data_IF_699884817978
#
_entry.id   IF_699884817978
#
_cell.length_a   1.000
_cell.length_b   1.000
_cell.length_c   1.000
_cell.angle_alpha   90.00
_cell.angle_beta   90.00
_cell.angle_gamma   90.00
#
_symmetry.space_group_name_H-M   'P 1'
#
loop_
_entity.id
_entity.type
_entity.pdbx_description
1 polymer ?
#
# COMPACT_ATOMS: atom_id res chain seq x y z
N UNK A 1 -0.57 8.20 -8.66
CA UNK A 1 -0.79 7.58 -10.36
C UNK A 1 0.17 8.46 -11.22
N UNK A 2 0.65 8.05 -12.44
CA UNK A 2 1.42 8.52 -13.07
C UNK A 2 0.67 9.09 -14.67
N UNK A 3 0.11 10.61 -14.09
CA UNK A 3 -0.73 11.17 -15.66
C UNK A 3 -0.50 10.51 -16.83
N UNK A 4 -1.51 10.35 -17.64
CA UNK A 4 -1.34 9.63 -18.89
C UNK A 4 -0.10 8.29 -18.86
N UNK A 5 0.50 7.86 -18.02
CA UNK A 5 1.40 6.52 -17.91
C UNK A 5 2.46 7.35 -18.14
N UNK A 6 3.39 8.52 -17.96
CA UNK A 6 4.25 8.89 -18.30
C UNK A 6 5.14 9.29 -17.09
N UNK A 7 6.30 8.69 -16.97
CA UNK A 7 7.06 9.15 -15.86
C UNK A 7 7.56 10.31 -15.78
N UNK A 8 8.10 10.65 -17.09
CA UNK A 8 8.90 12.20 -17.32
C UNK A 8 7.57 13.38 -16.67
N UNK A 9 6.30 13.19 -16.56
CA UNK A 9 5.67 13.82 -16.58
C UNK A 9 5.27 15.30 -17.41
N UNK A 10 5.66 14.67 -18.91
CA UNK A 10 5.53 15.49 -19.74
C UNK A 10 3.90 15.06 -20.39
N UNK A 11 2.85 16.00 -20.63
CA UNK A 11 1.62 15.59 -21.49
C UNK A 11 1.53 17.26 -22.40
N UNK A 12 1.25 17.13 -23.71
CA UNK A 12 0.86 17.52 -24.91
C UNK A 12 2.39 18.97 -24.71
N UNK A 13 3.28 18.22 -24.75
CA UNK A 13 4.48 19.57 -24.72
C UNK A 13 4.86 20.22 -23.79
N UNK A 14 3.78 20.14 -22.44
CA UNK A 14 3.91 20.86 -20.85
C UNK A 14 4.11 20.19 -19.96
N UNK A 15 5.07 20.39 -19.13
CA UNK A 15 5.64 19.78 -17.94
C UNK A 15 3.99 19.73 -16.78
N UNK A 16 3.59 18.75 -16.03
CA UNK A 16 2.88 18.78 -15.02
C UNK A 16 3.42 18.38 -13.72
N UNK A 17 3.85 20.18 -13.29
CA UNK A 17 4.31 20.42 -12.33
C UNK A 17 3.72 19.70 -11.01
N UNK A 18 2.43 19.65 -10.74
CA UNK A 18 1.80 19.53 -9.49
C UNK A 18 1.63 17.83 -9.33
N UNK A 19 1.67 17.07 -10.43
CA UNK A 19 1.98 15.78 -10.46
C UNK A 19 3.50 15.13 -10.29
N UNK A 20 4.16 16.17 -10.88
CA UNK A 20 5.56 15.68 -10.48
C UNK A 20 5.82 15.83 -9.16
N UNK A 21 5.66 17.29 -8.41
CA UNK A 21 5.63 17.68 -6.83
C UNK A 21 5.18 16.80 -5.59
N UNK A 22 3.41 16.25 -6.51
CA UNK A 22 3.40 15.22 -5.57
C UNK A 22 3.59 14.16 -5.50
N UNK A 23 4.10 13.43 -7.00
CA UNK A 23 5.09 12.53 -6.46
C UNK A 23 6.17 12.44 -5.62
N UNK A 24 7.00 13.34 -5.93
CA UNK A 24 8.51 13.22 -5.18
C UNK A 24 8.24 13.96 -3.83
N UNK A 25 7.22 14.68 -3.55
CA UNK A 25 6.84 14.87 -2.09
C UNK A 25 6.99 13.44 -1.25
N UNK A 26 6.09 12.43 -2.26
CA UNK A 26 5.95 11.27 -1.43
C UNK A 26 7.16 10.07 -1.19
N UNK A 27 7.83 9.79 -2.80
CA UNK A 27 8.28 8.84 -2.95
C UNK A 27 10.17 9.59 -3.52
N UNK A 28 10.82 8.73 -3.77
CA UNK A 28 11.74 8.84 -4.21
C UNK A 28 12.58 7.92 -5.43
N UNK A 29 13.06 8.30 -6.43
CA UNK A 29 13.23 7.95 -7.40
C UNK A 29 12.24 7.41 -8.37
N UNK A 30 12.40 7.17 -9.66
CA UNK A 30 11.44 6.77 -10.94
C UNK A 30 12.30 6.24 -11.83
N UNK A 31 11.36 5.35 -12.49
CA UNK A 31 12.36 4.71 -13.55
C UNK A 31 10.87 4.73 -15.14
N UNK A 32 11.05 4.54 -15.80
CA UNK A 32 9.81 4.14 -17.02
C UNK A 32 9.42 2.97 -16.72
N UNK A 33 9.70 1.94 -15.93
CA UNK A 33 8.99 0.32 -15.67
C UNK A 33 7.97 0.82 -15.12
N UNK A 34 8.10 1.87 -14.27
CA UNK A 34 6.96 2.52 -12.64
C UNK A 34 5.88 3.05 -13.31
N UNK A 35 5.80 3.82 -14.77
CA UNK A 35 4.57 3.87 -15.82
C UNK A 35 3.99 3.06 -16.25
N UNK A 36 5.17 2.27 -17.44
CA UNK A 36 4.60 1.24 -18.22
C UNK A 36 4.15 0.08 -17.50
N UNK A 37 2.78 -0.55 -18.42
CA UNK A 37 2.32 -1.95 -18.57
C UNK A 37 3.23 -2.98 -18.84
N UNK A 38 3.57 -3.32 -17.59
CA UNK A 38 4.55 -4.80 -18.07
C UNK A 38 4.44 -6.10 -16.90
N UNK A 39 3.44 -6.80 -18.06
CA UNK A 39 2.97 -8.11 -17.22
C UNK A 39 3.72 -9.06 -17.03
N UNK A 40 3.61 -9.24 -15.54
CA UNK A 40 4.53 -10.14 -14.76
C UNK A 40 6.09 -9.82 -14.06
N UNK A 41 6.17 -8.43 -14.76
CA UNK A 41 7.45 -7.67 -13.99
C UNK A 41 7.77 -6.11 -13.66
N UNK A 42 8.69 -5.72 -12.70
CA UNK A 42 9.05 -4.93 -12.18
C UNK A 42 7.97 -4.89 -11.06
N UNK A 43 7.10 -3.69 -10.59
CA UNK A 43 6.52 -3.42 -9.20
C UNK A 43 5.69 -2.16 -9.64
N UNK A 44 4.53 -2.19 -9.10
CA UNK A 44 3.55 -1.25 -8.70
C UNK A 44 2.61 -0.92 -7.57
N UNK A 45 2.04 0.48 -7.48
CA UNK A 45 1.94 0.94 -6.12
C UNK A 45 0.66 1.66 -6.22
N UNK A 46 -0.26 1.24 -5.51
CA UNK A 46 -1.19 1.93 -4.62
C UNK A 46 -0.98 2.84 -3.19
N UNK A 47 -1.28 3.81 -3.05
CA UNK A 47 -0.85 4.61 -1.23
C UNK A 47 -2.50 4.70 -0.88
N UNK A 48 -2.29 4.88 0.25
CA UNK A 48 -3.79 5.69 0.89
C UNK A 48 -2.99 6.68 2.15
N UNK A 49 -4.14 7.47 2.54
CA UNK A 49 -3.54 8.20 3.65
C UNK A 49 -5.10 8.34 4.61
N UNK A 50 -6.07 7.85 4.00
CA UNK A 50 -7.44 7.80 4.41
C UNK A 50 -8.10 6.28 4.68
N UNK A 51 -9.12 6.29 5.60
CA UNK A 51 -10.08 5.15 6.20
C UNK A 51 -11.06 5.04 4.74
N UNK A 52 -12.00 4.50 4.94
CA UNK A 52 -13.24 4.26 3.99
C UNK A 52 -13.89 5.40 4.05
N UNK A 53 -14.15 5.54 5.31
CA UNK A 53 -14.92 7.18 6.02
C UNK A 53 -14.05 8.49 5.70
N UNK A 54 -13.19 8.34 4.45
CA UNK A 54 -12.41 9.80 4.34
C UNK A 54 -11.59 10.56 5.68
N UNK A 55 -11.80 9.55 6.40
CA UNK A 55 -10.96 10.00 7.63
C UNK A 55 -9.41 9.79 7.87
N UNK A 56 -8.29 10.57 8.39
CA UNK A 56 -7.42 10.85 8.26
C UNK A 56 -6.74 9.46 9.13
N UNK A 57 -5.91 8.11 8.52
CA UNK A 57 -5.45 7.47 9.24
C UNK A 57 -4.77 7.88 11.29
N UNK A 58 -5.27 7.50 11.90
CA UNK A 58 -5.22 7.85 13.23
C UNK A 58 -3.97 6.80 13.73
N UNK A 59 -2.78 6.67 14.41
CA UNK A 59 -2.24 5.16 14.33
C UNK A 59 -2.56 4.99 15.89
N UNK A 60 -3.26 5.44 16.62
CA UNK A 60 -4.12 4.81 18.09
C UNK A 60 -5.32 4.61 17.76
N UNK A 61 -5.76 4.00 16.46
CA UNK A 61 -6.67 3.38 16.45
C UNK A 61 -6.61 1.92 15.41
N UNK A 62 -7.02 1.01 15.62
CA UNK A 62 -6.99 -0.12 14.71
C UNK A 62 -7.73 -0.42 13.85
N UNK A 63 -7.36 -0.53 12.52
CA UNK A 63 -7.91 -0.47 11.02
C UNK A 63 -7.42 -2.09 10.24
N UNK A 64 -8.65 -2.18 8.80
CA UNK A 64 -8.42 -3.38 8.64
C UNK A 64 -8.39 -3.28 7.37
N UNK A 65 -7.84 -3.59 6.27
CA UNK A 65 -8.19 -3.82 4.79
C UNK A 65 -8.42 -5.32 4.81
N UNK A 66 -9.41 -5.77 3.46
CA UNK A 66 -9.65 -7.07 3.41
C UNK A 66 -8.65 -7.12 1.98
N UNK A 67 -8.13 -7.95 1.51
CA UNK A 67 -7.17 -8.25 0.55
C UNK A 67 -7.88 -9.60 -0.19
N UNK A 68 -8.83 -9.92 -1.72
CA UNK A 68 -9.17 -10.63 -1.68
C UNK A 68 -8.39 -11.48 -2.80
N UNK A 69 -9.09 -12.92 -2.55
CA UNK A 69 -8.23 -13.78 -3.22
C UNK A 69 -7.38 -13.21 -4.50
N UNK A 70 -6.74 -14.28 -5.14
CA UNK A 70 -6.05 -13.93 -6.59
C UNK A 70 -5.28 -12.67 -6.83
N UNK A 71 -4.56 -12.71 -5.67
CA UNK A 71 -4.19 -10.99 -5.79
C UNK A 71 -3.24 -10.82 -7.09
N UNK A 72 -3.19 -10.13 -8.30
CA UNK A 72 -2.26 -9.90 -9.31
C UNK A 72 -1.22 -9.37 -8.91
N UNK A 73 -0.29 -10.21 -8.13
CA UNK A 73 1.58 -10.09 -7.97
C UNK A 73 1.55 -11.72 -8.02
N UNK A 74 2.66 -11.48 -9.60
CA UNK A 74 3.14 -12.84 -9.66
C UNK A 74 4.27 -13.06 -8.75
N UNK A 75 4.82 -12.48 -8.17
CA UNK A 75 6.28 -12.66 -6.92
C UNK A 75 5.35 -12.71 -5.55
N UNK A 76 4.98 -11.53 -5.00
CA UNK A 76 4.54 -11.17 -4.16
C UNK A 76 3.85 -10.79 -3.51
N UNK A 77 3.03 -9.98 -2.46
CA UNK A 77 2.44 -8.01 -2.55
C UNK A 77 2.70 -8.03 -1.05
N UNK A 78 2.74 -6.53 -0.65
CA UNK A 78 3.17 -6.07 0.52
C UNK A 78 2.75 -4.66 1.02
N UNK A 79 2.43 -4.40 2.30
CA UNK A 79 1.84 -3.62 3.01
C UNK A 79 3.10 -2.69 3.59
N UNK A 80 3.74 -1.36 3.49
CA UNK A 80 4.29 -0.61 4.66
C UNK A 80 3.83 0.71 5.03
N UNK A 81 3.82 0.83 6.20
CA UNK A 81 3.43 2.40 6.67
C UNK A 81 4.57 2.95 6.55
N UNK A 82 4.18 4.35 6.47
CA UNK A 82 5.27 5.28 6.33
C UNK A 82 4.57 6.81 7.56
N UNK A 83 5.58 7.38 8.29
CA UNK A 83 5.25 8.80 8.74
C UNK A 83 4.87 9.64 7.98
N UNK A 84 3.58 10.50 8.10
CA UNK A 84 3.12 11.20 7.05
C UNK A 84 4.43 12.59 7.17
N UNK A 85 4.73 13.12 8.54
CA UNK A 85 5.75 13.92 8.57
C UNK A 85 6.94 14.14 7.60
N UNK A 86 7.30 13.10 7.54
CA UNK A 86 9.19 12.50 7.76
C UNK A 86 8.84 11.87 6.00
N UNK A 87 7.54 11.51 5.79
CA UNK A 87 7.69 10.19 4.19
C UNK A 87 8.47 8.93 4.29
N UNK A 88 9.32 8.87 5.69
CA UNK A 88 10.23 7.57 6.35
C UNK A 88 9.35 6.33 6.69
N UNK A 89 9.72 5.04 6.64
CA UNK A 89 9.22 4.33 7.29
C UNK A 89 8.70 4.53 8.62
N UNK A 90 7.51 4.31 8.79
CA UNK A 90 6.71 4.49 10.13
C UNK A 90 8.00 4.11 11.27
N UNK A 91 8.64 4.59 11.86
CA UNK A 91 8.90 4.06 12.81
C UNK A 91 8.11 3.55 14.77
N UNK A 92 8.54 2.28 14.62
CA UNK A 92 7.39 1.08 15.39
C UNK A 92 8.40 0.31 16.06
N UNK A 93 7.80 -0.06 17.22
CA UNK A 93 9.12 -1.18 18.06
C UNK A 93 9.41 -2.55 17.32
N UNK A 94 8.25 -2.84 16.21
CA UNK A 94 8.63 -3.98 15.46
C UNK A 94 9.68 -3.51 14.79
N UNK A 95 10.16 -4.65 14.40
CA UNK A 95 10.77 -4.75 13.42
C UNK A 95 11.35 -3.57 12.03
N UNK A 96 9.74 -4.09 11.58
CA UNK A 96 10.07 -3.84 10.24
C UNK A 96 8.23 -3.02 10.48
N UNK A 97 7.82 -1.81 10.00
CA UNK A 97 6.62 -1.22 9.85
C UNK A 97 5.72 -2.03 8.56
N UNK A 98 5.72 -2.96 8.44
CA UNK A 98 5.22 -3.47 7.30
C UNK A 98 4.99 -5.26 7.25
N UNK A 99 4.07 -5.59 6.21
CA UNK A 99 3.78 -7.12 6.32
C UNK A 99 4.12 -7.70 4.56
N UNK A 100 4.39 -8.41 4.11
CA UNK A 100 4.09 -8.68 3.17
C UNK A 100 3.78 -10.52 3.10
N UNK A 101 2.62 -10.77 2.10
CA UNK A 101 2.20 -12.32 1.84
C UNK A 101 3.64 -13.57 2.14
N UNK A 102 4.79 -13.48 1.88
CA UNK A 102 5.72 -14.44 2.43
C UNK A 102 6.17 -14.68 3.52
N UNK A 103 5.76 -13.67 4.42
CA UNK A 103 5.67 -14.01 6.26
C UNK A 103 5.35 -15.31 6.48
N UNK A 104 6.67 -15.89 6.81
CA UNK A 104 5.76 -17.18 7.76
C UNK A 104 4.50 -17.19 8.65
N UNK A 105 3.88 -18.13 8.99
CA UNK A 105 3.19 -17.95 9.70
C UNK A 105 1.58 -17.00 9.15
N UNK A 106 1.61 -16.21 7.93
CA UNK A 106 0.55 -15.42 7.83
C UNK A 106 -0.77 -16.30 7.64
N UNK A 107 -1.53 -15.81 8.17
CA UNK A 107 -3.03 -16.31 8.04
C UNK A 107 -3.82 -16.41 6.63
N UNK A 108 -4.42 -17.12 6.23
CA UNK A 108 -4.90 -17.01 4.59
C UNK A 108 -6.29 -17.15 5.01
N UNK A 109 -7.64 -16.73 4.51
CA UNK A 109 -8.62 -17.16 4.93
C UNK A 109 -9.03 -18.20 3.87
N UNK A 110 -10.72 -18.95 4.32
CA UNK A 110 -10.85 -20.09 3.64
C UNK A 110 -11.07 -19.91 2.01
N UNK A 111 -11.59 -18.72 1.65
CA UNK A 111 -11.48 -18.33 0.16
C UNK A 111 -9.70 -17.93 -0.02
N UNK A 112 -9.27 -17.72 0.37
CA UNK A 112 -7.94 -17.55 -0.11
C UNK A 112 -7.53 -16.33 0.10
N UNK A 113 -8.37 -15.36 0.51
CA UNK A 113 -8.03 -13.97 0.91
C UNK A 113 -7.63 -14.07 2.39
N UNK A 114 -6.91 -12.68 2.34
CA UNK A 114 -6.04 -12.14 3.89
C UNK A 114 -7.09 -10.67 4.20
N UNK A 115 -6.58 -10.64 5.23
CA UNK A 115 -6.90 -9.84 6.09
C UNK A 115 -5.92 -9.18 6.88
N UNK A 116 -5.77 -8.02 6.95
CA UNK A 116 -4.58 -7.62 7.29
C UNK A 116 -4.73 -6.07 8.40
N UNK A 117 -4.41 -6.46 9.61
CA UNK A 117 -4.32 -5.20 10.41
C UNK A 117 -3.23 -4.26 10.68
N UNK A 118 -4.17 -2.84 11.37
CA UNK A 118 -3.01 -2.08 11.41
C UNK A 118 -3.42 -1.51 12.24
N UNK A 119 -2.40 -1.96 14.02
CA UNK A 119 -2.46 -0.61 14.77
C UNK A 119 -1.88 -0.65 15.59
N UNK A 120 -1.96 -0.03 17.22
CA UNK A 120 -0.72 0.09 18.06
C UNK A 120 -0.30 -1.60 18.76
N UNK A 121 -1.78 -2.29 18.99
CA UNK A 121 -1.86 -3.60 19.12
C UNK A 121 -2.12 -4.57 18.59
N UNK A 122 -1.63 -5.66 18.18
CA UNK A 122 -2.25 -6.79 17.34
C UNK A 122 -3.77 -7.35 18.02
N UNK A 123 -5.20 -7.40 17.04
CA UNK A 123 -6.64 -8.25 17.41
C UNK A 123 -6.00 -9.33 17.74
N UNK A 124 -6.92 -9.76 18.90
CA UNK A 124 -6.87 -10.96 19.44
C UNK A 124 -7.02 -12.33 18.45
N UNK A 125 -5.50 -13.42 18.17
CA UNK A 125 -5.60 -13.86 17.19
C UNK A 125 -4.59 -13.52 15.84
N UNK A 126 -4.82 -12.35 15.43
CA UNK A 126 -4.08 -11.50 14.26
C UNK A 126 -2.86 -11.58 14.66
N UNK A 127 -2.08 -11.47 15.53
CA UNK A 127 -0.47 -11.33 15.42
C UNK A 127 0.46 -11.44 13.90
N UNK A 128 -0.21 -12.68 13.34
CA UNK A 128 0.79 -12.86 12.50
C UNK A 128 -0.05 -12.10 11.12
N UNK A 129 -0.67 -11.41 11.13
CA UNK A 129 -1.60 -10.35 10.06
C UNK A 129 -1.42 -8.87 10.59
N UNK A 130 -0.80 -8.61 11.81
CA UNK A 130 -0.64 -7.17 11.64
C UNK A 130 0.52 -6.66 11.58
N UNK A 131 0.26 -5.41 11.58
CA UNK A 131 1.45 -4.30 11.76
C UNK A 131 0.89 -3.36 12.48
N UNK A 132 2.16 -2.55 13.37
CA UNK A 132 2.31 -2.10 14.75
C UNK A 132 1.94 -0.32 14.05
N UNK A 133 1.01 0.38 14.54
CA UNK A 133 0.97 1.76 14.40
C UNK A 133 1.27 2.45 15.64
N UNK A 134 1.63 3.68 15.46
CA UNK A 134 1.85 4.50 16.75
C UNK A 134 0.89 5.63 17.15
N UNK A 135 0.37 5.53 18.55
CA UNK A 135 -0.24 6.34 18.70
C UNK A 135 0.15 7.91 18.79
N UNK A 136 -0.63 9.28 18.21
CA UNK A 136 -0.52 10.09 18.29
C UNK A 136 0.33 10.63 16.99
N UNK A 137 0.44 9.73 16.13
CA UNK A 137 0.62 10.29 15.03
C UNK A 137 -0.26 9.31 14.00
N UNK A 138 -0.23 10.12 12.51
CA UNK A 138 -0.61 9.80 11.77
C UNK A 138 -0.02 9.31 10.71
N UNK A 139 -0.28 8.36 10.01
CA UNK A 139 0.79 7.47 9.07
C UNK A 139 -0.09 7.21 7.60
N UNK A 140 0.49 6.60 6.61
CA UNK A 140 -0.11 6.17 5.55
C UNK A 140 0.78 4.95 4.96
N UNK A 141 0.16 4.58 4.01
CA UNK A 141 0.54 3.54 3.46
C UNK A 141 0.76 2.83 1.99
N UNK A 142 1.75 1.97 1.79
CA UNK A 142 1.64 1.75 0.23
C UNK A 142 1.54 0.23 0.03
N UNK A 143 0.51 -0.21 -0.35
CA UNK A 143 0.52 -1.37 -0.80
C UNK A 143 1.70 -1.66 -3.02
N UNK A 144 2.13 -2.56 -2.65
CA UNK A 144 3.03 -2.86 -3.66
C UNK A 144 2.87 -4.79 -3.90
N UNK A 145 2.51 -4.61 -5.69
CA UNK A 145 2.99 -5.53 -6.49
C UNK A 145 3.70 -6.01 -7.32
N UNK A 146 4.55 -7.17 -6.68
CA UNK A 146 5.93 -7.26 -7.25
C UNK A 146 5.15 -8.59 -8.31
N UNK A 147 5.21 -8.26 -9.90
CA UNK A 147 5.24 -9.23 -11.04
C UNK A 147 4.22 -8.50 -11.08
N UNK A 148 3.24 -7.78 -11.24
CA UNK A 148 2.39 -7.26 -11.59
C UNK A 148 1.27 -7.94 -12.65
N UNK A 149 0.26 -8.70 -12.50
CA UNK A 149 -0.46 -8.98 -13.71
C UNK A 149 -1.54 -8.28 -14.15
N UNK A 150 -2.34 -8.42 -15.57
CA UNK A 150 -3.81 -8.11 -16.15
C UNK A 150 -4.44 -7.59 -15.22
N UNK A 151 -5.19 -8.01 -14.45
CA UNK A 151 -5.97 -7.82 -13.54
C UNK A 151 -5.70 -6.74 -12.47
N UNK A 152 -4.37 -6.44 -12.40
CA UNK A 152 -4.35 -4.44 -11.70
C UNK A 152 -4.48 -4.11 -12.68
N UNK A 153 -3.96 -4.24 -14.03
CA UNK A 153 -4.03 -2.89 -15.37
C UNK A 153 -5.51 -2.62 -15.34
N UNK A 154 -6.34 -3.84 -15.22
CA UNK A 154 -7.70 -3.85 -16.12
C UNK A 154 -8.28 -3.01 -14.94
N UNK A 155 -8.33 -3.36 -13.72
CA UNK A 155 -8.84 -2.74 -12.54
C UNK A 155 -10.06 -3.80 -12.51
N UNK A 156 -10.20 -4.71 -12.51
CA UNK A 156 -10.90 -5.97 -12.68
C UNK A 156 -10.37 -7.10 -11.34
N UNK A 157 -9.46 -6.17 -10.59
CA UNK A 157 -9.15 -6.50 -9.07
C UNK A 157 -8.69 -5.10 -8.15
N UNK A 158 -8.50 -5.15 -7.11
CA UNK A 158 -8.97 -4.32 -6.27
C UNK A 158 -8.45 -4.55 -4.34
N UNK A 159 -7.90 -3.96 -3.64
CA UNK A 159 -7.77 -4.51 -2.56
C UNK A 159 -9.25 -3.74 -1.70
N UNK A 160 -9.69 -4.02 -0.83
CA UNK A 160 -11.03 -3.53 -0.12
C UNK A 160 -10.22 -1.91 0.55
N UNK A 161 -11.11 -1.77 0.96
CA UNK A 161 -10.90 0.16 1.69
C UNK A 161 -10.43 0.07 3.07
N UNK A 162 -9.45 0.50 3.41
CA UNK A 162 -9.06 0.31 4.96
C UNK A 162 -10.03 1.29 5.85
N UNK A 163 -10.80 0.00 6.78
CA UNK A 163 -11.97 0.07 7.39
C UNK A 163 -11.59 0.17 8.81
N UNK A 164 -11.82 1.32 9.99
CA UNK A 164 -11.84 1.26 10.90
C UNK A 164 -12.73 -0.24 11.59
N UNK A 165 -12.04 -0.93 12.50
CA UNK A 165 -12.39 -1.80 13.57
C UNK A 165 -12.99 -1.33 14.82
N UNK A 166 -13.81 -1.44 14.99
CA UNK A 166 -14.83 -1.59 16.30
C UNK A 166 -14.74 -2.09 17.06
#
# INVERSE_FOLDING_TARGET
PFPGGKYDWVSEGASLLDARAGFHFYATGITPAMAMKIIGKGSKYAYAYKDADSNTLDGGKTYKVHVPPNVPAKDFWSFTLYDNQTRSMLQTDARFPGIDNNKPGMVKNADGSYDVYFGPKAPEGQDNNWVQTVSGKSWSVILRLYGPLEAWYDKTWRPGEIELVK
#
